data_IF_690540311939
#
_entry.id   IF_690540311939
#
_cell.length_a   1.000
_cell.length_b   1.000
_cell.length_c   1.000
_cell.angle_alpha   90.00
_cell.angle_beta   90.00
_cell.angle_gamma   90.00
#
_symmetry.space_group_name_H-M   'P 1'
#
loop_
_entity.id
_entity.type
_entity.pdbx_description
1 polymer ?
#
# COMPACT_ATOMS: atom_id res chain seq x y z
N UNK A 1 -10.45 -30.33 11.07
CA UNK A 1 -9.91 -29.17 11.14
C UNK A 1 -8.62 -29.34 10.49
N UNK A 2 -8.17 -28.67 8.98
CA UNK A 2 -6.72 -28.69 9.22
C UNK A 2 -6.31 -27.75 9.71
N UNK A 3 -5.09 -27.87 10.75
CA UNK A 3 -4.34 -27.15 11.50
C UNK A 3 -2.63 -26.79 11.05
N UNK A 4 -2.04 -25.56 11.48
CA UNK A 4 -1.00 -24.86 11.03
C UNK A 4 -0.98 -24.20 12.38
N UNK A 5 0.73 -24.29 12.62
CA UNK A 5 1.65 -24.06 13.87
C UNK A 5 1.37 -22.07 13.26
N UNK A 6 1.19 -21.41 14.57
CA UNK A 6 1.62 -20.09 14.66
C UNK A 6 2.82 -19.04 14.24
N UNK A 7 3.38 -20.03 13.12
CA UNK A 7 4.48 -19.72 12.61
C UNK A 7 4.84 -18.37 12.12
N UNK A 8 5.62 -17.37 12.36
CA UNK A 8 5.59 -16.39 11.68
C UNK A 8 6.41 -15.34 12.23
N UNK A 9 6.38 -13.78 11.98
CA UNK A 9 7.17 -12.67 12.33
C UNK A 9 6.33 -11.67 12.89
N UNK A 10 6.30 -10.92 13.52
CA UNK A 10 5.52 -9.82 14.42
C UNK A 10 6.65 -8.71 14.69
N UNK A 11 6.83 -7.66 13.33
CA UNK A 11 7.96 -6.33 14.40
C UNK A 11 7.11 -4.83 14.63
N UNK A 12 7.63 -4.67 14.86
CA UNK A 12 6.95 -3.13 15.40
C UNK A 12 8.33 -1.98 14.53
N UNK A 13 8.04 -0.92 13.81
CA UNK A 13 8.90 -0.42 14.16
C UNK A 13 8.53 1.44 14.23
N UNK A 14 9.75 1.80 15.53
CA UNK A 14 9.56 3.06 15.96
C UNK A 14 9.90 4.28 14.78
N UNK A 15 9.08 4.93 13.80
CA UNK A 15 9.37 5.96 13.21
C UNK A 15 9.95 7.22 13.66
N UNK A 16 10.16 7.54 14.66
CA UNK A 16 10.52 8.79 15.53
C UNK A 16 11.21 8.91 17.07
N UNK A 17 11.88 9.03 17.73
CA UNK A 17 11.97 9.59 19.04
C UNK A 17 11.06 10.40 19.23
N UNK A 18 10.21 11.27 18.75
CA UNK A 18 9.31 12.32 19.18
C UNK A 18 7.62 11.71 19.27
N UNK A 19 6.81 11.72 20.30
CA UNK A 19 5.55 11.14 20.33
C UNK A 19 4.86 11.77 19.76
N UNK A 20 4.92 13.02 19.10
CA UNK A 20 3.26 13.15 18.74
C UNK A 20 3.91 13.66 16.90
N UNK A 21 5.15 13.56 16.19
CA UNK A 21 5.54 13.67 14.92
C UNK A 21 5.05 12.26 14.27
N UNK A 22 3.98 13.00 13.35
CA UNK A 22 3.55 11.18 12.13
C UNK A 22 4.08 12.14 10.76
N UNK A 23 4.10 11.05 9.81
CA UNK A 23 4.36 11.00 8.69
C UNK A 23 4.65 12.35 7.90
N UNK A 24 3.49 13.61 8.06
CA UNK A 24 2.79 14.32 7.38
C UNK A 24 3.88 15.34 8.14
N UNK A 25 4.52 15.47 9.11
CA UNK A 25 5.10 16.27 9.94
C UNK A 25 6.57 15.65 10.56
N UNK A 26 7.00 14.70 9.74
CA UNK A 26 8.06 14.03 9.61
C UNK A 26 9.25 15.07 8.80
N UNK A 27 10.47 15.01 8.84
CA UNK A 27 11.37 15.18 7.90
C UNK A 27 11.45 14.28 6.27
N UNK A 28 11.45 14.77 5.33
CA UNK A 28 11.75 13.94 3.98
C UNK A 28 12.73 12.72 4.37
N UNK A 29 13.67 12.99 5.11
CA UNK A 29 14.88 12.23 5.63
C UNK A 29 14.77 11.32 6.83
N UNK A 30 13.93 12.02 7.24
CA UNK A 30 13.09 10.73 8.56
C UNK A 30 12.46 10.01 7.90
N UNK A 31 11.62 10.16 7.15
CA UNK A 31 10.39 8.95 6.00
C UNK A 31 11.33 8.48 5.47
N UNK A 32 12.44 8.48 4.63
CA UNK A 32 13.46 7.97 4.00
C UNK A 32 13.60 6.26 4.45
N UNK A 33 14.30 7.02 5.98
CA UNK A 33 14.96 6.00 6.80
C UNK A 33 13.94 5.29 7.22
N UNK A 34 12.56 5.40 7.32
CA UNK A 34 11.51 4.79 7.73
C UNK A 34 11.36 3.63 6.69
N UNK A 35 11.22 4.41 5.22
CA UNK A 35 10.99 3.22 3.93
C UNK A 35 11.84 2.55 3.66
N UNK A 36 13.39 2.97 4.02
CA UNK A 36 14.28 1.74 3.93
C UNK A 36 15.03 0.50 5.11
N UNK A 37 14.11 1.16 6.50
CA UNK A 37 13.73 -0.01 7.10
C UNK A 37 12.88 -1.05 6.85
N UNK A 38 11.98 -0.72 5.95
CA UNK A 38 10.83 -1.36 5.51
C UNK A 38 11.73 -2.45 4.71
N UNK A 39 12.33 -1.45 3.83
CA UNK A 39 13.26 -2.31 2.69
C UNK A 39 13.79 -3.47 3.17
N UNK A 40 15.05 -3.06 4.42
CA UNK A 40 15.66 -3.65 4.98
C UNK A 40 15.41 -5.04 6.01
N UNK A 41 13.90 -5.06 6.33
CA UNK A 41 13.93 -6.00 6.97
C UNK A 41 12.92 -6.86 6.90
N UNK A 42 11.79 -6.22 5.59
CA UNK A 42 11.78 -7.44 4.42
C UNK A 42 12.99 -8.51 3.77
N UNK A 43 14.00 -7.12 3.18
CA UNK A 43 15.29 -8.49 3.06
C UNK A 43 15.39 -9.43 4.13
N UNK A 44 15.52 -9.00 4.93
CA UNK A 44 16.13 -9.96 5.82
C UNK A 44 15.14 -11.01 6.15
N UNK A 45 13.88 -10.96 6.33
CA UNK A 45 12.91 -11.97 6.61
C UNK A 45 12.86 -12.67 5.44
N UNK A 46 13.25 -12.44 3.98
CA UNK A 46 12.84 -12.94 2.97
C UNK A 46 13.35 -14.10 2.55
N UNK A 47 15.00 -14.28 3.48
CA UNK A 47 15.43 -15.11 3.36
C UNK A 47 15.12 -16.58 4.03
N UNK A 48 13.77 -16.69 4.77
CA UNK A 48 13.36 -17.06 5.84
C UNK A 48 12.21 -18.39 4.74
N UNK A 49 12.77 -19.30 4.36
CA UNK A 49 11.86 -20.12 3.07
C UNK A 49 10.25 -20.95 3.58
N UNK A 50 10.35 -20.42 5.06
CA UNK A 50 8.92 -20.83 5.58
C UNK A 50 8.39 -19.33 5.55
N UNK A 51 8.51 -18.07 5.09
CA UNK A 51 7.84 -16.93 5.07
C UNK A 51 7.31 -17.26 3.15
N UNK A 52 5.80 -17.40 3.46
CA UNK A 52 5.30 -16.67 1.83
C UNK A 52 4.81 -15.28 1.54
N UNK A 53 4.79 -14.76 2.65
CA UNK A 53 4.11 -13.48 2.26
C UNK A 53 4.82 -12.30 3.70
N UNK A 54 5.18 -11.01 3.18
CA UNK A 54 5.51 -10.42 4.19
C UNK A 54 4.30 -9.17 3.83
N UNK A 55 3.72 -8.60 4.98
CA UNK A 55 2.81 -7.77 5.04
C UNK A 55 3.63 -6.38 5.74
N UNK A 56 3.70 -5.18 5.50
CA UNK A 56 4.08 -3.80 5.96
C UNK A 56 2.90 -3.31 5.71
N UNK A 57 2.42 -2.20 7.33
CA UNK A 57 1.25 -1.54 6.97
C UNK A 57 1.24 -0.54 8.09
N UNK A 58 0.75 0.50 8.40
CA UNK A 58 0.70 1.53 9.59
C UNK A 58 -0.95 1.67 10.01
N UNK A 59 -1.34 1.42 11.27
CA UNK A 59 -2.59 1.90 11.61
C UNK A 59 -2.02 3.40 12.38
N UNK A 60 -2.85 4.53 12.04
CA UNK A 60 -2.91 5.97 12.47
C UNK A 60 -4.53 5.90 13.26
N UNK A 61 -4.39 6.89 14.65
CA UNK A 61 -5.56 6.92 14.79
C UNK A 61 -6.51 5.86 15.70
N UNK A 62 -7.03 5.76 16.51
CA UNK A 62 -7.86 5.01 17.98
C UNK A 62 -8.85 3.83 16.47
N UNK A 63 -9.52 4.73 15.85
CA UNK A 63 -10.44 4.30 14.97
C UNK A 63 -9.91 3.47 13.55
N UNK A 64 -8.66 3.90 13.63
CA UNK A 64 -7.23 2.92 12.36
C UNK A 64 -6.88 2.19 13.54
N UNK A 65 -7.53 1.54 14.72
CA UNK A 65 -7.21 0.17 15.36
C UNK A 65 -5.00 0.35 15.73
N UNK A 66 -5.04 1.66 15.67
CA UNK A 66 -3.61 2.41 16.41
C UNK A 66 -3.70 1.66 17.98
N UNK A 67 -3.13 0.88 18.39
CA UNK A 67 -3.04 0.52 19.83
C UNK A 67 -2.34 1.47 21.36
N UNK A 68 -1.22 2.19 19.90
CA UNK A 68 -0.46 3.20 20.84
C UNK A 68 -0.30 4.70 20.18
N UNK A 69 -0.80 5.54 20.94
CA UNK A 69 -0.45 6.86 20.52
C UNK A 69 1.15 7.28 19.85
N UNK A 70 1.97 6.65 19.99
CA UNK A 70 3.32 7.09 19.44
C UNK A 70 3.42 6.32 18.19
N UNK A 71 3.80 7.65 17.11
CA UNK A 71 4.25 7.30 15.85
C UNK A 71 5.12 5.44 15.30
N UNK A 72 3.79 4.32 15.11
CA UNK A 72 4.97 3.25 14.73
C UNK A 72 4.16 2.86 13.42
N UNK A 73 4.89 2.07 13.15
CA UNK A 73 4.34 1.15 11.79
C UNK A 73 4.40 0.03 11.89
N UNK A 74 3.80 -1.44 11.30
CA UNK A 74 3.78 -2.96 11.60
C UNK A 74 4.44 -3.63 10.47
N UNK A 75 5.03 -4.52 10.95
CA UNK A 75 5.46 -5.74 9.79
C UNK A 75 5.00 -7.50 9.98
N UNK A 76 4.33 -8.22 8.99
CA UNK A 76 3.89 -9.34 9.63
C UNK A 76 4.32 -10.54 8.84
N UNK A 77 5.53 -10.98 9.07
CA UNK A 77 5.56 -12.15 8.18
C UNK A 77 4.91 -13.29 8.57
N UNK A 78 4.27 -14.33 7.22
CA UNK A 78 3.35 -15.41 7.49
C UNK A 78 3.99 -16.31 6.59
N UNK A 79 3.62 -17.60 6.98
CA UNK A 79 3.83 -18.64 5.90
C UNK A 79 2.77 -18.91 5.14
N UNK A 80 1.68 -18.38 4.81
CA UNK A 80 0.44 -18.48 4.27
C UNK A 80 0.83 -17.18 3.28
N UNK A 81 0.19 -17.10 1.46
CA UNK A 81 -0.30 -15.66 1.21
C UNK A 81 -1.64 -15.28 1.95
N UNK A 82 -2.27 -14.05 2.14
CA UNK A 82 -3.25 -13.78 2.44
C UNK A 82 -3.98 -13.72 1.60
N UNK A 83 -5.20 -13.90 1.64
CA UNK A 83 -6.76 -14.35 0.22
C UNK A 83 -6.78 -12.94 -0.26
N UNK A 84 -6.90 -11.79 0.05
CA UNK A 84 -6.97 -10.32 -0.73
C UNK A 84 -5.76 -10.23 -1.67
N UNK A 85 -4.34 -10.97 -1.03
CA UNK A 85 -3.46 -10.60 -2.04
C UNK A 85 -3.78 -11.92 -2.92
N UNK A 86 -3.82 -12.98 -2.71
CA UNK A 86 -3.93 -14.31 -3.92
C UNK A 86 -4.97 -13.58 -4.94
N UNK A 87 -6.34 -13.21 -4.29
CA UNK A 87 -7.11 -12.58 -5.35
C UNK A 87 -6.76 -11.34 -6.47
N UNK A 88 -5.65 -10.84 -6.05
CA UNK A 88 -4.87 -9.81 -6.63
C UNK A 88 -3.90 -9.92 -7.37
N UNK A 89 -3.12 -11.09 -7.30
CA UNK A 89 -1.86 -11.80 -8.14
C UNK A 89 -2.79 -12.11 -9.09
N UNK A 90 -4.04 -13.18 -8.74
CA UNK A 90 -4.71 -13.52 -9.96
C UNK A 90 -5.66 -12.63 -10.56
N UNK A 91 -6.06 -11.91 -10.93
CA UNK A 91 -6.64 -11.09 -11.16
C UNK A 91 -5.69 -9.82 -12.30
N UNK A 92 -3.89 -9.72 -12.15
CA UNK A 92 -3.27 -9.38 -12.42
C UNK A 92 -2.76 -10.51 -13.41
N UNK A 93 -2.54 -11.58 -12.95
CA UNK A 93 -2.13 -12.97 -13.97
C UNK A 93 -3.35 -13.18 -15.19
N UNK A 94 -4.31 -13.03 -14.75
CA UNK A 94 -5.41 -13.07 -16.19
C UNK A 94 -5.68 -11.93 -16.86
N UNK A 95 -5.27 -10.93 -16.30
CA UNK A 95 -5.31 -9.53 -17.22
C UNK A 95 -4.30 -9.63 -18.17
N UNK A 96 -2.84 -9.96 -17.81
CA UNK A 96 -1.70 -10.39 -18.56
C UNK A 96 -1.50 -11.67 -19.35
N UNK A 97 -2.29 -12.80 -19.09
CA UNK A 97 -2.64 -13.85 -20.14
C UNK A 97 -3.66 -13.27 -21.13
N UNK A 98 -4.28 -12.12 -21.12
CA UNK A 98 -5.44 -11.68 -21.91
C UNK A 98 -4.89 -10.63 -22.87
N UNK A 99 -3.89 -9.46 -22.34
CA UNK A 99 -3.44 -8.62 -23.27
C UNK A 99 -2.30 -8.35 -22.84
N UNK A 100 -1.38 -9.62 -22.31
CA UNK A 100 0.33 -9.40 -22.67
C UNK A 100 0.95 -8.13 -21.75
N UNK A 101 0.44 -7.41 -21.07
CA UNK A 101 0.83 -6.81 -20.56
C UNK A 101 0.24 -6.42 -19.13
N UNK A 102 0.63 -5.28 -18.10
CA UNK A 102 0.48 -5.43 -16.87
C UNK A 102 -0.50 -4.38 -16.73
N UNK A 103 -1.77 -4.87 -15.78
CA UNK A 103 -3.18 -4.24 -15.61
C UNK A 103 -2.20 -2.51 -15.07
N UNK A 104 -1.48 -2.71 -13.78
CA UNK A 104 -1.35 -1.17 -13.38
C UNK A 104 -0.76 -0.65 -14.37
N UNK A 105 -0.19 -0.95 -15.02
CA UNK A 105 0.89 0.06 -15.73
C UNK A 105 0.03 0.67 -16.92
N UNK A 106 -1.25 -0.14 -17.22
CA UNK A 106 -2.35 0.17 -18.11
C UNK A 106 -3.09 1.53 -17.52
N UNK A 107 -3.16 0.88 -16.36
CA UNK A 107 -4.38 2.00 -15.40
C UNK A 107 -3.48 3.15 -15.10
N UNK A 108 -2.43 2.92 -14.38
CA UNK A 108 -1.26 4.42 -14.53
C UNK A 108 -1.60 5.27 -15.96
N UNK A 109 -1.30 4.93 -17.06
CA UNK A 109 -1.18 5.10 -18.13
C UNK A 109 -2.34 6.47 -18.16
N UNK A 110 -3.63 4.87 -18.19
CA UNK A 110 -4.95 5.98 -18.14
C UNK A 110 -5.63 7.19 -17.51
N UNK A 111 -5.09 6.45 -16.03
CA UNK A 111 -5.29 7.86 -14.90
C UNK A 111 -4.04 9.17 -15.04
N UNK A 112 -3.03 9.25 -15.71
CA UNK A 112 -2.22 10.36 -16.10
C UNK A 112 -2.86 10.85 -17.27
N UNK A 113 -3.38 10.08 -18.31
CA UNK A 113 -4.04 10.50 -19.54
C UNK A 113 -5.35 11.38 -19.17
N UNK A 114 -5.68 10.90 -18.34
CA UNK A 114 -7.83 11.53 -18.45
C UNK A 114 -7.52 12.37 -16.80
N UNK A 115 -6.28 12.16 -15.93
CA UNK A 115 -6.01 13.29 -15.15
C UNK A 115 -7.60 13.36 -13.82
N UNK A 116 -8.39 12.67 -14.45
CA UNK A 116 -10.10 12.72 -13.82
C UNK A 116 -10.01 12.13 -12.08
N UNK A 117 -9.04 11.13 -12.25
CA UNK A 117 -8.35 10.54 -10.80
C UNK A 117 -7.06 10.86 -10.26
N UNK A 118 -6.37 11.43 -10.96
CA UNK A 118 -5.15 12.34 -10.27
C UNK A 118 -4.99 13.02 -9.34
N UNK A 119 -4.22 12.39 -8.51
CA UNK A 119 -4.52 13.52 -6.88
C UNK A 119 -2.73 14.13 -7.22
N UNK A 120 -1.90 13.39 -7.63
CA UNK A 120 -0.25 13.56 -7.91
C UNK A 120 0.72 13.16 -9.16
N UNK A 121 0.81 13.58 -10.02
CA UNK A 121 1.81 13.06 -10.13
C UNK A 121 3.77 13.62 -10.19
N UNK A 122 4.45 12.89 -10.04
CA UNK A 122 5.65 12.97 -10.12
C UNK A 122 6.56 12.17 -11.33
N UNK A 123 8.17 12.66 -11.17
CA UNK A 123 8.95 11.74 -12.10
C UNK A 123 8.42 10.56 -12.18
N UNK A 124 8.69 9.85 -11.13
CA UNK A 124 8.60 8.34 -10.47
C UNK A 124 7.56 7.68 -10.03
N UNK A 125 6.91 8.84 -9.56
CA UNK A 125 5.50 7.86 -8.74
C UNK A 125 3.84 9.18 -9.39
N UNK A 126 2.78 7.74 -9.35
CA UNK A 126 1.88 8.91 -8.98
C UNK A 126 0.78 7.81 -7.97
N UNK A 127 0.13 9.22 -7.54
CA UNK A 127 -0.90 9.07 -6.44
C UNK A 127 -2.12 9.25 -7.25
N UNK A 128 -3.14 8.14 -7.18
CA UNK A 128 -4.75 8.42 -7.59
C UNK A 128 -5.58 7.66 -6.64
N UNK A 129 -6.86 8.31 -6.92
CA UNK A 129 -8.08 8.06 -6.24
C UNK A 129 -8.44 6.72 -7.10
N UNK A 130 -8.82 5.11 -6.26
CA UNK A 130 -8.72 3.71 -7.86
C UNK A 130 -10.20 3.98 -8.15
N UNK A 131 -10.19 3.52 -9.16
CA UNK A 131 -11.55 3.91 -9.93
C UNK A 131 -12.77 3.06 -9.18
N UNK A 132 -12.04 1.49 -8.34
CA UNK A 132 -13.20 0.75 -7.90
C UNK A 132 -12.72 0.55 -6.48
N UNK A 133 -12.20 2.01 -5.92
CA UNK A 133 -12.20 2.61 -4.47
C UNK A 133 -13.47 1.89 -3.59
N UNK A 134 -12.77 0.79 -2.39
CA UNK A 134 -13.45 0.36 -1.58
C UNK A 134 -13.87 1.48 -0.59
N UNK A 135 -12.90 2.12 -0.37
CA UNK A 135 -13.16 3.24 0.70
C UNK A 135 -13.15 4.68 0.07
N UNK A 136 -14.20 5.36 1.09
CA UNK A 136 -14.12 7.05 0.82
C UNK A 136 -12.54 7.68 0.70
N UNK A 137 -11.86 8.23 0.03
CA UNK A 137 -10.71 8.99 -0.12
C UNK A 137 -9.96 7.60 -0.28
N UNK A 138 -10.08 6.53 -0.28
CA UNK A 138 -9.04 5.58 -0.90
C UNK A 138 -7.59 6.23 -1.94
N UNK A 139 -6.75 6.01 -1.65
CA UNK A 139 -5.52 6.56 -2.53
C UNK A 139 -4.74 5.53 -2.73
N UNK A 140 -4.34 5.50 -4.34
CA UNK A 140 -3.01 4.24 -4.54
C UNK A 140 -1.87 5.07 -4.74
N UNK A 141 -0.47 4.75 -3.99
CA UNK A 141 0.89 5.63 -4.85
C UNK A 141 1.41 4.13 -5.86
N UNK A 142 1.52 4.44 -6.76
CA UNK A 142 2.12 3.90 -7.85
C UNK A 142 3.68 3.98 -8.49
N UNK A 143 4.74 3.69 -8.80
CA UNK A 143 5.69 3.76 -9.59
C UNK A 143 5.11 3.65 -11.01
N UNK A 144 5.57 4.68 -11.71
CA UNK A 144 5.47 4.49 -13.07
C UNK A 144 5.99 3.86 -13.48
N UNK A 145 7.10 3.55 -13.59
CA UNK A 145 8.20 2.15 -13.77
C UNK A 145 7.62 1.26 -13.48
N UNK A 146 7.25 0.03 -14.24
CA UNK A 146 6.89 -1.31 -13.58
C UNK A 146 7.97 -1.94 -12.75
N UNK A 147 7.40 -2.48 -11.56
CA UNK A 147 8.64 -2.92 -10.21
C UNK A 147 7.28 -4.28 -9.85
N UNK A 148 7.64 -5.23 -9.68
CA UNK A 148 6.49 -5.79 -9.31
C UNK A 148 6.89 -6.36 -7.25
N UNK A 149 8.08 -5.73 -7.08
CA UNK A 149 8.47 -5.97 -6.18
C UNK A 149 9.28 -4.75 -5.06
N UNK A 150 8.50 -4.11 -3.79
CA UNK A 150 9.21 -2.56 -3.28
C UNK A 150 10.52 -2.66 -3.16
N UNK A 151 10.90 -4.16 -2.66
CA UNK A 151 12.47 -4.59 -1.72
C UNK A 151 13.15 -4.43 -3.11
N UNK A 152 12.91 -4.03 -4.09
CA UNK A 152 13.91 -3.76 -5.23
C UNK A 152 14.01 -2.27 -5.53
N UNK A 153 13.19 -1.66 -4.95
CA UNK A 153 13.40 0.24 -5.33
C UNK A 153 14.10 0.63 -4.73
N UNK A 154 15.02 1.31 -5.72
CA UNK A 154 16.38 1.91 -5.48
C UNK A 154 16.70 3.28 -4.70
N UNK A 155 17.45 3.67 -3.84
CA UNK A 155 17.73 4.80 -3.11
C UNK A 155 17.33 6.04 -3.20
N UNK A 156 17.08 6.36 -4.32
CA UNK A 156 16.99 7.69 -5.49
C UNK A 156 15.26 7.21 -5.50
N UNK A 157 14.51 6.18 -5.91
CA UNK A 157 13.62 6.08 -5.74
C UNK A 157 12.58 5.75 -4.48
N UNK A 158 13.25 5.51 -3.37
CA UNK A 158 12.99 5.75 -2.08
C UNK A 158 12.79 7.32 -1.53
N UNK A 159 13.60 7.56 -1.69
CA UNK A 159 13.75 9.53 -1.66
C UNK A 159 12.25 10.20 -2.60
N UNK A 160 12.07 9.87 -3.86
CA UNK A 160 11.01 9.97 -5.05
C UNK A 160 9.73 9.72 -3.92
N UNK A 161 9.74 8.34 -3.32
CA UNK A 161 8.57 7.88 -2.76
C UNK A 161 8.14 8.40 -1.52
N UNK A 162 9.41 8.92 -0.25
CA UNK A 162 9.28 9.88 0.39
C UNK A 162 8.30 11.22 0.20
N UNK A 163 8.75 11.81 -0.88
CA UNK A 163 8.18 13.34 -1.06
C UNK A 163 6.65 13.01 -1.48
N UNK A 164 6.37 11.85 -2.30
CA UNK A 164 4.74 11.65 -2.58
C UNK A 164 3.84 11.36 -1.57
N UNK A 165 4.32 10.47 -0.76
CA UNK A 165 3.86 9.84 0.71
C UNK A 165 3.43 10.89 1.57
N UNK A 166 4.51 12.02 1.81
CA UNK A 166 4.34 13.12 2.52
C UNK A 166 3.63 13.93 2.33
N UNK A 167 3.50 14.41 1.11
CA UNK A 167 2.13 15.61 0.53
C UNK A 167 0.98 14.72 0.04
N UNK A 168 0.81 13.23 -0.36
CA UNK A 168 -0.43 12.65 -0.20
C UNK A 168 -1.11 12.45 1.31
N UNK A 169 -0.20 12.04 1.84
CA UNK A 169 -0.95 12.46 3.42
C UNK A 169 -0.88 13.51 4.04
N UNK A 170 -0.53 14.69 3.67
CA UNK A 170 -0.68 16.25 4.05
C UNK A 170 -2.14 16.32 3.61
N UNK A 171 -2.04 16.20 2.02
CA UNK A 171 -3.49 16.46 1.60
C UNK A 171 -4.75 15.29 1.66
N UNK A 172 -4.52 14.23 2.19
CA UNK A 172 -5.45 13.91 2.89
C UNK A 172 -5.97 14.67 4.56
N UNK A 173 -5.00 14.89 4.97
CA UNK A 173 -4.82 15.18 6.20
C UNK A 173 -5.48 16.75 6.59
N UNK A 174 -4.86 17.61 5.41
CA UNK A 174 -5.76 18.92 5.38
C UNK A 174 -7.00 18.84 4.72
N UNK A 175 -7.78 17.89 3.95
CA UNK A 175 -8.62 17.85 3.59
C UNK A 175 -9.96 17.09 4.37
N UNK A 176 -9.23 16.36 5.03
CA UNK A 176 -10.54 15.23 5.74
C UNK A 176 -10.29 15.65 7.57
N UNK A 177 -9.57 16.52 7.75
CA UNK A 177 -9.39 17.23 9.32
C UNK A 177 -9.09 16.29 10.07
N UNK A 178 -7.46 15.84 9.48
CA UNK A 178 -6.82 14.83 10.09
C UNK A 178 -7.34 13.35 10.52
N UNK A 179 -8.01 12.97 9.85
CA UNK A 179 -8.61 11.61 10.01
C UNK A 179 -7.55 10.17 10.27
N UNK A 180 -8.15 9.16 11.07
CA UNK A 180 -7.55 7.74 11.39
C UNK A 180 -7.80 7.47 9.77
N UNK A 181 -6.19 7.13 9.78
CA UNK A 181 -5.97 5.60 8.32
C UNK A 181 -5.06 4.74 8.58
N UNK A 182 -5.52 3.81 8.02
CA UNK A 182 -4.11 2.80 7.50
C UNK A 182 -3.21 3.47 6.32
N UNK A 183 -1.93 2.31 6.17
CA UNK A 183 -1.55 2.31 5.04
C UNK A 183 -1.00 0.88 4.42
N UNK A 184 -0.74 0.13 3.48
CA UNK A 184 -0.68 -1.07 3.52
C UNK A 184 0.37 -0.80 1.96
N UNK A 185 1.43 -1.36 2.20
CA UNK A 185 2.54 -1.98 1.22
C UNK A 185 2.30 -3.01 0.30
N UNK A 186 1.57 -3.56 -0.95
CA UNK A 186 1.17 -4.08 -1.85
C UNK A 186 2.04 -4.81 -2.33
N UNK A 187 3.13 -5.76 -2.60
CA UNK A 187 4.20 -6.10 -3.06
C UNK A 187 4.50 -7.63 -3.13
N UNK A 188 5.23 -8.17 -4.36
CA UNK A 188 4.81 -9.43 -5.09
C UNK A 188 5.78 -10.30 -3.73
N UNK A 189 4.83 -11.18 -3.05
CA UNK A 189 6.05 -12.27 -2.11
C UNK A 189 7.30 -12.65 -2.40
N UNK A 190 8.36 -13.29 -1.63
CA UNK A 190 9.42 -13.64 -1.73
C UNK A 190 9.77 -14.30 -2.72
N UNK A 191 10.74 -13.64 -3.85
CA UNK A 191 11.34 -13.88 -5.35
C UNK A 191 11.42 -15.76 -5.20
N UNK A 192 12.12 -16.15 -3.98
CA UNK A 192 12.70 -17.42 -3.50
C UNK A 192 11.34 -18.84 -3.84
N UNK A 193 10.27 -18.14 -3.23
CA UNK A 193 8.71 -18.96 -3.19
C UNK A 193 7.91 -18.44 -4.49
N UNK A 194 7.81 -17.07 -5.06
CA UNK A 194 7.10 -16.88 -5.83
C UNK A 194 7.58 -17.39 -7.30
N UNK A 195 8.83 -17.27 -7.45
CA UNK A 195 9.53 -17.76 -8.53
C UNK A 195 8.70 -19.44 -8.61
N UNK A 196 8.25 -20.04 -8.23
CA UNK A 196 7.73 -22.11 -8.40
C UNK A 196 6.40 -21.72 -8.48
N UNK A 197 5.59 -21.04 -7.30
CA UNK A 197 4.10 -20.91 -7.23
C UNK A 197 3.51 -19.83 -8.32
N UNK A 198 4.49 -18.91 -8.90
CA UNK A 198 3.76 -17.53 -9.75
C UNK A 198 4.44 -17.50 -10.98
N UNK A 199 5.01 -18.25 -11.51
CA UNK A 199 5.81 -17.82 -12.94
C UNK A 199 5.97 -16.85 -13.39
N UNK A 200 6.95 -15.76 -13.63
CA UNK A 200 7.21 -14.55 -14.15
C UNK A 200 6.09 -13.35 -13.54
N UNK A 201 5.90 -13.66 -12.23
CA UNK A 201 5.18 -12.71 -11.59
C UNK A 201 5.55 -10.94 -11.76
N UNK A 202 7.12 -10.85 -11.69
CA UNK A 202 7.95 -9.78 -11.93
C UNK A 202 7.18 -9.40 -13.12
N UNK A 203 6.58 -9.62 -14.69
CA UNK A 203 6.53 -8.85 -15.33
C UNK A 203 4.39 -8.62 -15.25
N UNK A 204 3.87 -9.38 -14.34
CA UNK A 204 2.29 -9.42 -13.92
C UNK A 204 1.50 -8.64 -13.13
N UNK A 205 2.64 -8.37 -12.12
CA UNK A 205 2.23 -7.55 -10.99
C UNK A 205 2.97 -6.94 -10.60
N UNK A 206 2.51 -5.47 -10.08
CA UNK A 206 3.64 -3.92 -9.72
C UNK A 206 3.37 -3.64 -8.07
N UNK A 207 4.03 -3.64 -7.67
CA UNK A 207 3.91 -2.91 -5.89
C UNK A 207 3.38 -1.39 -5.87
N UNK A 208 2.55 -1.38 -5.31
CA UNK A 208 2.03 0.22 -4.91
C UNK A 208 1.17 0.10 -3.26
N UNK A 209 1.19 1.40 -2.69
CA UNK A 209 0.68 1.52 -1.44
C UNK A 209 -0.73 2.00 -1.73
N UNK A 210 -1.47 1.35 -0.66
CA UNK A 210 -2.79 2.03 -0.39
C UNK A 210 -2.97 2.83 0.74
N UNK A 211 -3.62 4.09 1.00
CA UNK A 211 -3.98 4.31 1.76
C UNK A 211 -5.42 4.75 1.76
N UNK A 212 -5.72 4.33 3.54
CA UNK A 212 -7.20 4.28 3.21
C UNK A 212 -8.11 5.35 4.37
N UNK A 213 -8.19 6.22 4.93
CA UNK A 213 -8.99 7.11 5.22
C UNK A 213 -10.43 6.58 6.02
N UNK A 214 -9.85 6.13 7.35
CA UNK A 214 -11.12 5.80 8.14
C UNK A 214 -12.67 6.96 8.46
N UNK A 215 -13.11 7.23 7.58
CA UNK A 215 -14.41 8.09 7.37
C UNK A 215 -15.58 6.82 8.02
N UNK A 216 -15.40 5.43 7.67
CA UNK A 216 -17.15 5.03 7.73
C UNK A 216 -17.00 3.82 8.58
N UNK A 217 -17.64 3.39 9.03
CA UNK A 217 -17.56 1.87 10.10
C UNK A 217 -17.86 0.97 9.06
N UNK A 218 -17.02 -0.52 8.96
CA UNK A 218 -17.71 -1.44 8.20
C UNK A 218 -18.59 -2.11 8.93
N UNK A 219 -20.01 -2.60 8.44
CA UNK A 219 -20.83 -2.99 9.09
C UNK A 219 -20.84 -4.63 8.72
N UNK A 220 -22.13 -4.92 9.06
CA UNK A 220 -22.85 -6.32 8.58
C UNK A 220 -22.79 -6.99 7.13
N UNK A 221 -23.16 -6.01 6.77
CA UNK A 221 -23.27 -6.26 5.45
C UNK A 221 -22.15 -6.33 4.61
N UNK A 222 -21.04 -5.18 4.64
CA UNK A 222 -19.56 -5.59 4.01
C UNK A 222 -18.61 -7.01 4.79
N UNK A 223 -19.12 -7.31 6.13
CA UNK A 223 -18.27 -8.71 7.00
C UNK A 223 -19.10 -9.60 6.40
N UNK A 224 -20.40 -9.24 5.56
CA UNK A 224 -20.95 -10.99 5.24
C UNK A 224 -20.63 -11.26 4.17
N UNK A 225 -20.22 -10.15 3.10
CA UNK A 225 -20.69 -10.44 1.63
C UNK A 225 -19.20 -10.12 0.95
N UNK A 226 -17.81 -9.55 1.90
CA UNK A 226 -16.91 -8.65 1.16
C UNK A 226 -17.00 -8.01 -0.10
N UNK A 227 -18.28 -7.19 -0.27
CA UNK A 227 -18.94 -5.80 -1.04
C UNK A 227 -18.75 -4.96 -0.03
N UNK A 228 -18.07 -3.74 -0.68
CA UNK A 228 -17.60 -2.76 0.41
C UNK A 228 -19.04 -1.22 -0.45
N UNK A 229 -19.68 -0.27 0.26
CA UNK A 229 -20.24 0.67 0.12
C UNK A 229 -19.22 1.70 0.55
N UNK A 230 -19.39 2.80 -0.88
CA UNK A 230 -17.92 3.79 -0.65
C UNK A 230 -19.16 4.70 -1.35
N UNK A 231 -19.15 5.58 -0.77
CA UNK A 231 -20.22 6.79 -0.53
C UNK A 231 -19.55 8.33 -0.74
N UNK A 232 -18.38 8.13 -1.39
CA UNK A 232 -17.79 9.21 -2.15
C UNK A 232 -17.37 8.43 -3.79
N UNK A 233 -17.73 8.88 -4.82
CA UNK A 233 -17.09 8.56 -5.88
C UNK A 233 -15.51 8.80 -6.08
N UNK A 234 -14.51 8.05 -6.29
CA UNK A 234 -13.80 8.08 -6.99
C UNK A 234 -12.97 9.71 -7.59
N UNK A 235 -13.54 10.37 -8.28
CA UNK A 235 -13.34 11.36 -9.21
C UNK A 235 -13.76 12.57 -8.64
N UNK A 236 -14.45 12.63 -7.30
CA UNK A 236 -15.28 13.42 -6.41
C UNK A 236 -13.90 13.35 -5.14
N UNK A 237 -13.46 12.71 -4.78
CA UNK A 237 -12.47 12.37 -3.93
C UNK A 237 -10.79 12.84 -4.83
N UNK A 238 -10.78 12.55 -5.27
CA UNK A 238 -9.35 13.30 -6.25
C UNK A 238 -9.75 14.79 -6.51
N UNK A 239 -10.74 15.52 -6.80
CA UNK A 239 -11.37 16.92 -6.66
C UNK A 239 -11.03 17.45 -5.63
N UNK A 240 -11.92 16.53 -4.84
CA UNK A 240 -11.31 17.22 -3.21
C UNK A 240 -9.87 17.39 -3.05
N UNK A 241 -9.19 16.26 -3.07
CA UNK A 241 -7.72 16.46 -2.45
C UNK A 241 -6.78 16.98 -3.02
N UNK A 242 -7.24 17.44 -4.58
CA UNK A 242 -6.92 18.56 -5.47
C UNK A 242 -6.90 19.97 -5.18
N UNK A 243 -7.72 20.47 -4.72
CA UNK A 243 -8.55 21.67 -4.30
C UNK A 243 -7.77 22.47 -2.82
N UNK A 244 -6.42 21.90 -3.33
CA UNK A 244 -5.59 22.29 -1.47
C UNK A 244 -4.70 23.88 -1.91
#
# INVERSE_FOLDING_TARGET
>A
FWKMDGLGVHEVIIETPHHHKDFDNLSIGNIVLILKTYRQRYLDLSKDKRIKYILIFKNYGIDGGASLEHPHSQLIATPIIPQRIKEELKGAKEYFDLKGRCIFCDYIKREIKSKNRLIKETEKYVAISPFAARFPFETWILPKCHSARYEETSDNNILSLARIMKETLFRINKKLNNPPYNFIIHTAPPKEFSSREWPDLDKKYHWHIEIIPRLTKIAGFEWGTGFYINTTSPEAAARILNSI
#
